data_IF_210463167433
#
_entry.id   IF_210463167433
#
_cell.length_a   1.000
_cell.length_b   1.000
_cell.length_c   1.000
_cell.angle_alpha   90.00
_cell.angle_beta   90.00
_cell.angle_gamma   90.00
#
_symmetry.space_group_name_H-M   'P 1'
#
loop_
_entity.id
_entity.type
_entity.pdbx_description
1 polymer ?
#
# COMPACT_ATOMS: atom_id res chain seq x y z
N UNK A 1 10.16 -2.39 -1.71
CA UNK A 1 9.54 -1.93 -2.66
C UNK A 1 8.05 -3.15 -3.05
N UNK A 2 7.61 -3.31 -1.84
CA UNK A 2 6.38 -4.20 -2.14
C UNK A 2 4.98 -3.72 -0.90
N UNK A 3 4.49 -2.85 -1.39
CA UNK A 3 3.62 -1.68 -0.72
C UNK A 3 2.51 -1.05 -1.89
N UNK A 4 2.45 -0.89 -3.02
CA UNK A 4 1.65 -0.69 -3.75
C UNK A 4 0.59 -1.33 -4.42
N UNK A 5 0.47 -2.95 -4.12
CA UNK A 5 -0.43 -3.78 -4.45
C UNK A 5 -1.32 -3.81 -3.98
N UNK A 6 -1.37 -4.10 -2.87
CA UNK A 6 -3.06 -4.69 -1.15
C UNK A 6 -4.04 -3.07 -1.95
N UNK A 7 -3.72 -2.00 -1.55
CA UNK A 7 -4.54 -1.00 -2.01
C UNK A 7 -5.22 -1.48 -2.87
N UNK A 8 -5.10 -1.24 -4.58
CA UNK A 8 -6.01 -2.08 -5.35
C UNK A 8 -6.50 -3.18 -5.61
N UNK A 9 -6.10 -4.33 -4.85
CA UNK A 9 -7.13 -5.40 -4.56
C UNK A 9 -7.84 -5.39 -3.71
N UNK A 10 -8.04 -4.38 -2.43
CA UNK A 10 -9.11 -4.24 -1.55
C UNK A 10 -10.36 -3.43 -2.69
N UNK A 11 -10.13 -2.45 -3.49
CA UNK A 11 -11.09 -2.05 -4.10
C UNK A 11 -11.48 -2.61 -5.22
N UNK A 12 -11.03 -3.68 -5.61
CA UNK A 12 -11.33 -4.72 -6.61
C UNK A 12 -12.00 -5.82 -5.76
N UNK A 13 -11.98 -6.33 -4.89
CA UNK A 13 -12.57 -7.24 -4.15
C UNK A 13 -14.13 -6.44 -3.32
N UNK A 14 -14.39 -5.30 -3.18
CA UNK A 14 -15.22 -4.37 -2.85
C UNK A 14 -16.60 -4.32 -3.89
N UNK A 15 -15.55 -3.64 -5.62
CA UNK A 15 -16.49 -4.07 -6.41
C UNK A 15 -17.40 -5.57 -6.53
N UNK A 16 -16.53 -6.25 -6.62
CA UNK A 16 -17.05 -7.88 -6.50
C UNK A 16 -17.86 -8.15 -5.72
N UNK A 17 -17.99 -7.69 -4.64
CA UNK A 17 -18.77 -7.60 -3.50
C UNK A 17 -20.29 -6.89 -4.40
N UNK A 18 -19.67 -5.44 -4.50
CA UNK A 18 -21.16 -4.85 -4.99
C UNK A 18 -22.03 -5.36 -6.19
N UNK A 19 -20.62 -5.63 -6.78
CA UNK A 19 -21.78 -6.85 -8.31
C UNK A 19 -22.53 -7.76 -7.61
N UNK A 20 -22.06 -8.98 -7.11
CA UNK A 20 -22.42 -9.59 -6.42
C UNK A 20 -23.91 -9.41 -5.62
N UNK A 21 -23.72 -8.61 -4.98
CA UNK A 21 -24.89 -8.28 -4.20
C UNK A 21 -26.21 -7.20 -5.24
N UNK A 22 -25.56 -6.55 -6.48
CA UNK A 22 -26.74 -6.24 -7.43
C UNK A 22 -27.10 -7.26 -8.27
N UNK A 23 -26.77 -8.62 -8.46
CA UNK A 23 -26.85 -9.71 -9.19
C UNK A 23 -27.97 -10.41 -7.91
N UNK A 24 -27.86 -10.53 -6.90
CA UNK A 24 -28.84 -10.75 -5.93
C UNK A 24 -30.20 -10.13 -5.65
N UNK A 25 -30.17 -9.02 -6.07
CA UNK A 25 -31.79 -8.25 -6.02
C UNK A 25 -31.90 -7.94 -7.52
N UNK A 26 -31.66 -8.62 -8.38
CA UNK A 26 -32.44 -8.90 -10.06
C UNK A 26 -32.56 -9.93 -9.77
N UNK A 27 -32.70 -11.25 -9.03
CA UNK A 27 -33.19 -12.06 -8.95
C UNK A 27 -34.41 -12.18 -8.29
N UNK A 28 -34.97 -11.36 -7.39
CA UNK A 28 -36.32 -11.20 -7.21
C UNK A 28 -37.06 -10.07 -7.37
N UNK A 29 -37.18 -9.35 -8.66
CA UNK A 29 -37.97 -8.94 -9.41
C UNK A 29 -38.76 -9.10 -10.93
N UNK A 30 -38.51 -9.89 -10.61
CA UNK A 30 -39.20 -10.89 -12.31
C UNK A 30 -40.77 -11.39 -11.52
N UNK A 31 -41.54 -10.72 -11.28
CA UNK A 31 -43.21 -11.02 -10.67
C UNK A 31 -44.01 -10.11 -10.94
N UNK A 32 -44.12 -9.46 -11.99
CA UNK A 32 -45.18 -8.45 -12.35
C UNK A 32 -46.49 -9.17 -12.75
N UNK A 33 -47.66 -9.54 -11.67
CA UNK A 33 -48.83 -9.60 -12.26
C UNK A 33 -48.97 -9.04 -13.43
N UNK A 34 -49.47 -9.67 -14.78
CA UNK A 34 -49.96 -9.38 -15.98
C UNK A 34 -51.51 -9.05 -15.28
N UNK A 35 -51.52 -7.53 -15.81
CA UNK A 35 -53.01 -7.03 -15.22
C UNK A 35 -54.44 -8.26 -16.07
N UNK A 36 -54.98 -8.66 -15.33
CA UNK A 36 -55.73 -9.74 -15.60
C UNK A 36 -56.56 -9.50 -16.83
N UNK A 37 -57.06 -10.38 -17.99
CA UNK A 37 -58.45 -10.53 -18.90
C UNK A 37 -59.47 -9.82 -18.37
N UNK A 38 -59.95 -9.01 -18.32
CA UNK A 38 -61.35 -8.75 -17.74
C UNK A 38 -61.91 -9.54 -18.70
N UNK A 39 -62.98 -10.01 -18.33
CA UNK A 39 -63.98 -11.38 -19.18
C UNK A 39 -64.33 -10.80 -20.42
N UNK A 40 -64.28 -10.71 -21.52
CA UNK A 40 -65.05 -9.99 -22.58
C UNK A 40 -67.01 -11.08 -22.20
N UNK A 41 -67.36 -10.33 -22.02
CA UNK A 41 -68.55 -10.59 -21.94
C UNK A 41 -69.40 -10.21 -23.11
N UNK A 42 -69.96 -11.13 -24.08
CA UNK A 42 -70.33 -11.16 -25.64
C UNK A 42 -71.12 -9.66 -25.64
N UNK A 43 -70.79 -8.63 -26.96
CA UNK A 43 -71.32 -7.80 -27.05
C UNK A 43 -72.49 -8.29 -27.61
N UNK A 44 -73.92 -8.05 -27.12
CA UNK A 44 -75.03 -8.43 -27.62
C UNK A 44 -75.39 -7.48 -29.01
N UNK A 45 -75.17 -8.07 -29.99
CA UNK A 45 -75.08 -7.58 -31.73
C UNK A 45 -76.57 -6.85 -31.54
N UNK A 46 -76.71 -5.30 -31.70
CA UNK A 46 -78.25 -4.87 -32.33
C UNK A 46 -78.46 -4.86 -33.47
N UNK A 47 -80.00 -5.40 -34.12
CA UNK A 47 -79.51 -6.07 -35.97
C UNK A 47 -79.52 -4.87 -36.59
N UNK A 48 -78.50 -5.04 -37.30
CA UNK A 48 -78.67 -4.69 -39.34
C UNK A 48 -78.08 -3.47 -39.47
N UNK A 49 -77.04 -3.28 -39.19
CA UNK A 49 -76.14 -2.84 -39.83
C UNK A 49 -75.35 -3.43 -40.55
N UNK A 50 -74.64 -3.39 -42.19
CA UNK A 50 -73.67 -4.43 -43.10
C UNK A 50 -72.53 -3.92 -42.18
N UNK A 51 -71.94 -4.90 -41.46
CA UNK A 51 -70.64 -5.07 -41.05
C UNK A 51 -70.01 -4.94 -42.11
N UNK A 52 -68.74 -4.00 -42.61
CA UNK A 52 -68.34 -3.89 -43.97
C UNK A 52 -66.97 -4.41 -43.38
N UNK A 53 -66.84 -5.85 -44.11
CA UNK A 53 -65.33 -6.28 -43.57
C UNK A 53 -63.82 -5.63 -43.84
N UNK A 54 -64.31 -4.71 -44.86
CA UNK A 54 -63.07 -3.84 -45.48
C UNK A 54 -62.99 -2.73 -44.39
N UNK A 55 -63.74 -2.60 -43.86
CA UNK A 55 -63.67 -1.58 -42.51
C UNK A 55 -63.13 -2.12 -41.30
N UNK A 56 -63.66 -3.15 -41.06
CA UNK A 56 -62.64 -4.17 -39.92
C UNK A 56 -60.99 -4.64 -40.24
N UNK A 57 -61.05 -4.95 -41.10
CA UNK A 57 -59.69 -4.99 -42.09
C UNK A 57 -58.64 -4.14 -41.87
N UNK A 58 -59.26 -2.52 -42.17
CA UNK A 58 -58.58 -1.49 -42.31
C UNK A 58 -58.21 -0.66 -41.28
N UNK A 59 -59.40 -0.91 -39.92
CA UNK A 59 -58.82 -0.69 -38.27
C UNK A 59 -57.90 -1.14 -38.08
N UNK A 60 -57.82 -2.54 -38.24
CA UNK A 60 -57.59 -3.32 -38.01
C UNK A 60 -55.44 -3.46 -38.19
N UNK A 61 -55.77 -3.07 -39.74
CA UNK A 61 -53.90 -2.26 -40.16
C UNK A 61 -53.65 -1.30 -39.60
N UNK A 62 -54.97 -0.28 -39.57
CA UNK A 62 -54.46 0.95 -38.68
C UNK A 62 -54.13 0.87 -37.68
N UNK A 63 -54.62 0.04 -36.51
CA UNK A 63 -54.19 -0.34 -34.88
C UNK A 63 -52.85 -1.09 -35.30
N UNK A 64 -52.86 -1.66 -35.75
CA UNK A 64 -51.22 -2.44 -35.88
C UNK A 64 -50.24 -1.44 -36.12
N UNK A 65 -50.35 -0.66 -37.16
CA UNK A 65 -49.28 0.08 -37.61
C UNK A 65 -49.15 1.55 -36.49
N UNK A 66 -50.36 2.03 -35.60
CA UNK A 66 -50.14 2.45 -34.75
C UNK A 66 -49.45 2.28 -33.68
N UNK A 67 -49.92 0.61 -33.20
CA UNK A 67 -48.54 0.04 -32.21
C UNK A 67 -47.78 -0.25 -32.16
N UNK A 68 -47.35 -0.54 -33.38
CA UNK A 68 -46.26 -0.80 -33.93
C UNK A 68 -45.31 0.28 -33.62
N UNK A 69 -45.75 1.94 -34.18
CA UNK A 69 -45.16 2.89 -34.19
C UNK A 69 -45.02 3.18 -32.55
N UNK A 70 -45.84 3.12 -31.49
CA UNK A 70 -45.60 3.04 -30.16
C UNK A 70 -44.64 2.45 -29.78
N UNK A 71 -44.61 1.44 -30.23
CA UNK A 71 -43.64 0.12 -29.73
C UNK A 71 -42.20 0.57 -30.19
N UNK A 72 -41.75 0.71 -31.28
CA UNK A 72 -40.74 1.46 -31.93
C UNK A 72 -40.28 2.36 -31.05
N UNK A 73 -40.91 3.66 -30.67
CA UNK A 73 -40.95 5.02 -29.93
C UNK A 73 -40.42 4.67 -28.53
N UNK A 74 -41.18 3.84 -28.04
CA UNK A 74 -41.13 3.54 -26.61
C UNK A 74 -39.50 2.81 -26.18
N UNK A 75 -39.16 1.69 -27.51
CA UNK A 75 -37.98 1.26 -27.47
C UNK A 75 -36.50 1.84 -27.42
N UNK A 76 -37.04 3.23 -28.38
CA UNK A 76 -35.57 4.17 -28.64
C UNK A 76 -35.38 5.18 -27.17
N UNK A 77 -36.83 5.47 -27.12
CA UNK A 77 -37.07 6.20 -25.92
C UNK A 77 -36.63 5.81 -24.51
N UNK A 78 -36.74 4.41 -23.88
CA UNK A 78 -36.58 3.78 -22.84
C UNK A 78 -34.97 3.49 -23.25
N UNK A 79 -34.15 2.96 -24.60
CA UNK A 79 -32.87 2.71 -24.45
C UNK A 79 -32.15 4.03 -24.79
N UNK A 80 -32.54 5.20 -24.98
CA UNK A 80 -31.35 6.32 -24.99
C UNK A 80 -31.64 6.88 -23.58
N UNK A 81 -32.57 7.08 -22.67
CA UNK A 81 -32.75 6.79 -20.98
C UNK A 81 -31.77 6.42 -20.19
N UNK A 82 -31.82 4.72 -20.38
CA UNK A 82 -30.55 3.97 -20.05
C UNK A 82 -29.85 4.53 -20.46
N UNK A 83 -29.04 4.65 -21.64
CA UNK A 83 -27.97 5.25 -22.47
C UNK A 83 -27.36 6.22 -21.52
N UNK A 84 -27.84 7.29 -21.20
CA UNK A 84 -27.69 8.76 -20.47
C UNK A 84 -27.40 8.25 -19.26
N UNK A 85 -28.56 7.26 -18.38
CA UNK A 85 -27.82 7.19 -17.33
C UNK A 85 -26.50 6.31 -16.98
N UNK A 86 -26.39 5.30 -18.49
CA UNK A 86 -25.25 4.40 -17.89
C UNK A 86 -23.73 5.49 -18.48
N UNK A 87 -24.21 6.68 -19.15
CA UNK A 87 -23.30 7.42 -19.20
C UNK A 87 -22.88 8.33 -17.92
N UNK A 88 -23.87 8.67 -17.38
CA UNK A 88 -23.80 9.85 -16.51
C UNK A 88 -22.52 8.60 -15.05
N UNK A 89 -23.21 7.67 -14.81
CA UNK A 89 -22.94 6.38 -14.10
C UNK A 89 -21.21 6.29 -14.79
N UNK A 90 -20.88 6.26 -15.59
CA UNK A 90 -19.61 5.94 -16.29
C UNK A 90 -18.57 7.36 -15.93
N UNK A 91 -19.08 8.72 -16.12
CA UNK A 91 -18.88 9.73 -15.96
C UNK A 91 -18.19 9.88 -14.39
N UNK A 92 -19.22 9.70 -13.72
CA UNK A 92 -18.95 9.54 -12.08
C UNK A 92 -18.18 8.94 -11.72
N UNK A 93 -18.05 7.66 -11.71
CA UNK A 93 -16.98 6.80 -11.75
C UNK A 93 -15.35 7.13 -12.19
N UNK A 94 -15.47 7.37 -13.90
CA UNK A 94 -14.26 7.81 -14.18
C UNK A 94 -13.47 8.74 -13.12
N UNK A 95 -14.38 10.22 -13.06
CA UNK A 95 -14.45 11.45 -12.21
C UNK A 95 -13.81 10.68 -11.03
N UNK A 96 -14.43 9.61 -10.34
CA UNK A 96 -13.64 9.53 -8.62
C UNK A 96 -12.39 8.31 -8.66
N UNK A 97 -12.42 7.93 -10.01
CA UNK A 97 -10.91 7.22 -10.06
C UNK A 97 -9.80 8.31 -10.93
N UNK A 98 -9.98 9.42 -11.22
CA UNK A 98 -8.90 10.11 -11.63
C UNK A 98 -8.94 11.21 -10.41
N UNK A 99 -10.01 10.97 -9.87
CA UNK A 99 -9.53 12.23 -7.96
C UNK A 99 -8.76 11.14 -6.93
N UNK A 100 -8.96 9.81 -7.25
CA UNK A 100 -8.26 8.57 -6.60
C UNK A 100 -6.60 9.18 -6.72
N UNK A 101 -6.54 8.76 -8.14
CA UNK A 101 -5.19 8.43 -9.07
C UNK A 101 -4.54 9.89 -8.80
N UNK A 102 -4.92 11.14 -9.20
CA UNK A 102 -4.87 12.22 -8.32
C UNK A 102 -4.26 12.65 -6.93
N UNK A 103 -4.92 12.12 -6.07
CA UNK A 103 -4.48 12.21 -4.53
C UNK A 103 -3.48 11.30 -4.38
N UNK A 104 -2.96 10.07 -5.07
CA UNK A 104 -2.05 9.01 -4.74
C UNK A 104 -0.83 9.89 -5.80
N UNK A 105 -0.96 10.62 -6.68
CA UNK A 105 -0.48 11.87 -7.25
C UNK A 105 0.35 12.84 -6.31
N UNK A 106 -0.27 12.99 -5.88
CA UNK A 106 0.28 14.60 -4.67
C UNK A 106 0.67 13.88 -3.58
N UNK A 107 0.07 12.53 -3.57
CA UNK A 107 1.21 11.80 -1.63
C UNK A 107 2.48 11.60 -2.04
N UNK A 108 2.66 10.73 -3.31
CA UNK A 108 4.06 10.46 -3.97
C UNK A 108 4.68 11.51 -4.46
N UNK A 109 4.12 12.85 -4.78
CA UNK A 109 5.31 14.09 -5.33
C UNK A 109 5.30 14.41 -3.59
N UNK A 110 4.69 14.53 -2.95
CA UNK A 110 4.89 15.74 -1.56
C UNK A 110 6.00 14.51 -0.76
N UNK A 111 5.73 12.84 -0.91
CA UNK A 111 6.64 12.27 -0.26
C UNK A 111 7.97 11.96 -1.25
N UNK A 112 7.81 12.67 -2.40
CA UNK A 112 9.70 12.74 -3.16
C UNK A 112 10.02 13.76 -2.24
N UNK A 113 9.34 14.97 -2.60
CA UNK A 113 9.80 16.54 -2.08
C UNK A 113 10.58 16.25 -0.33
N UNK A 114 10.06 15.65 -0.12
CA UNK A 114 10.39 15.27 1.40
C UNK A 114 11.70 14.80 1.38
N UNK A 115 11.57 13.76 0.54
CA UNK A 115 12.83 12.51 0.61
C UNK A 115 13.75 13.56 -0.04
N UNK A 116 13.52 14.89 -0.97
CA UNK A 116 14.54 15.64 -1.80
C UNK A 116 15.67 16.39 -0.61
N UNK A 117 14.45 17.53 -0.44
CA UNK A 117 14.28 17.94 0.65
C UNK A 117 15.90 17.39 1.35
N UNK A 118 15.51 16.12 2.24
CA UNK A 118 16.55 15.71 3.13
C UNK A 118 17.82 15.35 2.38
N UNK A 119 17.77 15.04 1.36
CA UNK A 119 18.84 14.57 0.49
C UNK A 119 19.40 16.19 -0.01
N UNK A 120 19.07 17.40 -0.28
CA UNK A 120 19.62 18.81 -0.46
C UNK A 120 20.02 18.54 0.77
N UNK A 121 19.13 18.62 1.64
CA UNK A 121 20.44 19.08 3.09
C UNK A 121 21.27 18.65 3.88
N UNK A 122 21.23 17.41 3.12
CA UNK A 122 22.53 16.44 3.43
C UNK A 122 23.66 16.66 2.53
N UNK A 123 22.95 16.77 1.36
CA UNK A 123 24.16 17.60 0.31
C UNK A 123 24.86 18.76 0.86
N UNK A 124 24.29 19.67 0.94
CA UNK A 124 24.65 21.15 1.36
C UNK A 124 25.49 20.90 2.50
N UNK A 125 25.21 20.14 3.54
CA UNK A 125 25.95 19.35 4.64
C UNK A 125 27.11 19.50 4.05
N UNK A 126 27.54 18.34 3.68
CA UNK A 126 28.48 17.22 2.65
C UNK A 126 29.53 18.34 1.96
N UNK A 127 28.66 19.16 1.06
CA UNK A 127 29.29 20.18 0.34
C UNK A 127 30.31 21.41 1.38
N UNK A 128 29.01 22.25 1.83
CA UNK A 128 30.09 22.84 3.64
C UNK A 128 31.23 21.79 4.46
N UNK A 129 31.60 20.51 4.01
CA UNK A 129 32.45 19.74 5.09
C UNK A 129 33.23 19.62 4.07
N UNK A 130 33.39 19.34 2.73
CA UNK A 130 34.21 19.52 1.71
C UNK A 130 34.69 20.39 1.62
N UNK A 131 34.27 21.29 1.67
CA UNK A 131 34.96 23.10 1.72
C UNK A 131 35.92 23.27 2.88
N UNK A 132 35.31 23.07 4.03
CA UNK A 132 35.92 22.76 5.02
C UNK A 132 36.95 22.19 5.19
N UNK A 133 37.08 21.32 4.60
CA UNK A 133 37.89 20.21 4.23
C UNK A 133 39.07 20.41 3.69
N UNK A 134 38.85 21.32 2.95
CA UNK A 134 39.45 21.46 1.39
C UNK A 134 40.58 22.93 2.24
N UNK A 135 39.48 23.86 2.79
CA UNK A 135 40.38 25.01 3.28
C UNK A 135 41.34 24.43 4.83
N UNK A 136 40.41 23.32 5.59
CA UNK A 136 41.37 23.34 6.80
C UNK A 136 42.78 22.22 6.01
N UNK A 137 43.12 21.37 5.37
CA UNK A 137 44.16 20.81 4.30
C UNK A 137 45.01 21.60 3.59
N UNK A 138 44.34 23.03 3.22
CA UNK A 138 45.46 24.33 2.87
C UNK A 138 45.91 24.85 4.02
N UNK A 139 45.33 24.87 4.92
CA UNK A 139 45.72 25.71 6.38
C UNK A 139 46.68 24.70 6.63
N UNK A 140 46.28 23.28 7.05
CA UNK A 140 47.11 22.43 7.35
C UNK A 140 48.61 22.40 6.83
N UNK A 141 48.17 22.36 5.56
CA UNK A 141 49.67 22.54 4.77
C UNK A 141 50.36 23.80 4.80
N UNK A 142 49.70 24.41 4.95
CA UNK A 142 50.86 25.95 5.48
C UNK A 142 51.32 25.98 6.49
N UNK A 143 50.48 25.33 7.48
CA UNK A 143 51.05 25.41 8.81
C UNK A 143 52.34 24.35 8.90
N UNK A 144 51.76 23.13 8.98
CA UNK A 144 53.02 21.52 8.65
C UNK A 144 53.76 22.05 7.73
N UNK A 145 54.11 23.13 6.89
CA UNK A 145 55.56 23.28 6.02
C UNK A 145 56.15 24.63 6.84
N UNK A 146 55.80 24.84 8.27
CA UNK A 146 56.06 26.12 9.22
C UNK A 146 56.42 25.05 10.43
N UNK A 147 56.05 24.40 10.87
CA UNK A 147 56.18 23.65 12.28
C UNK A 147 57.01 22.12 12.59
N UNK A 148 57.74 22.05 12.90
CA UNK A 148 58.05 20.75 13.54
C UNK A 148 57.64 20.67 14.91
N UNK A 149 56.35 20.34 15.55
CA UNK A 149 55.61 19.87 16.33
C UNK A 149 55.52 18.74 16.47
N UNK A 150 55.69 17.80 17.52
CA UNK A 150 55.44 16.77 18.18
C UNK A 150 54.46 16.25 18.85
N UNK A 151 53.68 14.87 18.49
CA UNK A 151 52.85 14.55 19.27
C UNK A 151 51.61 14.51 19.73
N UNK A 152 50.77 15.71 19.27
CA UNK A 152 49.45 15.99 19.64
C UNK A 152 48.29 15.58 17.78
N UNK A 153 49.02 15.52 17.04
CA UNK A 153 48.05 15.57 15.59
C UNK A 153 48.04 14.14 15.26
N UNK A 154 48.72 13.11 15.80
CA UNK A 154 48.92 11.68 16.36
C UNK A 154 47.28 11.04 16.03
N UNK A 155 46.16 11.84 17.23
CA UNK A 155 44.69 11.22 17.47
C UNK A 155 43.86 12.05 16.88
N UNK A 156 44.66 13.42 15.69
CA UNK A 156 43.43 14.08 15.19
C UNK A 156 43.31 13.79 13.77
N UNK A 157 44.37 13.15 12.98
CA UNK A 157 44.54 12.98 11.51
C UNK A 157 43.84 11.31 11.50
N UNK A 158 43.56 10.43 12.36
CA UNK A 158 42.92 9.52 12.61
C UNK A 158 41.13 9.63 12.10
N UNK A 159 40.77 10.78 12.18
CA UNK A 159 39.61 11.32 12.55
C UNK A 159 38.99 11.93 11.13
N UNK A 160 40.02 11.97 10.16
CA UNK A 160 39.29 13.13 9.12
C UNK A 160 39.48 11.82 7.95
N UNK A 161 39.04 10.44 8.20
CA UNK A 161 38.70 9.64 7.03
C UNK A 161 36.93 9.66 7.06
N UNK A 162 36.11 8.79 5.72
CA UNK A 162 35.04 9.13 6.37
C UNK A 162 34.51 8.10 7.66
N UNK A 163 33.38 8.78 8.06
CA UNK A 163 33.09 8.67 9.81
C UNK A 163 33.26 6.91 9.82
N UNK A 164 34.30 6.18 10.65
CA UNK A 164 34.26 4.93 11.11
C UNK A 164 33.09 5.17 12.00
N UNK A 165 32.29 3.80 11.12
CA UNK A 165 30.83 3.75 11.80
C UNK A 165 31.22 3.52 13.33
N UNK A 166 30.35 4.27 14.24
CA UNK A 166 30.77 4.26 15.63
C UNK A 166 30.09 2.39 15.91
N UNK A 167 30.72 2.05 17.35
CA UNK A 167 30.18 0.51 18.01
C UNK A 167 28.62 0.68 18.28
N UNK A 168 28.27 2.07 18.83
CA UNK A 168 26.41 2.20 18.68
C UNK A 168 25.78 2.04 17.40
N UNK A 169 26.38 3.06 16.32
CA UNK A 169 26.01 2.57 15.26
C UNK A 169 26.33 1.00 14.64
N UNK A 170 26.91 0.61 14.62
CA UNK A 170 27.12 -0.89 14.16
C UNK A 170 26.08 -1.32 15.29
N UNK A 171 26.00 -1.48 16.41
CA UNK A 171 25.11 -2.34 17.27
C UNK A 171 23.96 -1.98 17.14
N UNK A 172 23.21 -0.50 16.47
CA UNK A 172 22.41 -0.36 16.22
C UNK A 172 21.71 -1.34 14.44
N UNK A 173 22.73 -1.24 13.85
CA UNK A 173 22.49 -1.84 12.48
C UNK A 173 22.67 -3.40 12.78
N UNK A 174 23.64 -3.90 12.84
CA UNK A 174 23.02 -5.61 13.46
C UNK A 174 21.65 -5.66 14.53
N UNK A 175 21.52 -5.22 15.35
CA UNK A 175 20.43 -5.62 16.14
C UNK A 175 18.85 -5.09 15.23
N UNK A 176 18.92 -3.93 14.19
CA UNK A 176 18.33 -3.92 13.22
C UNK A 176 17.71 -5.38 12.49
N UNK A 177 18.89 -5.76 11.98
CA UNK A 177 18.63 -6.73 11.07
C UNK A 177 18.76 -8.08 11.40
N UNK A 178 18.87 -8.33 12.82
CA UNK A 178 18.09 -9.39 13.66
C UNK A 178 17.04 -9.26 13.78
N UNK A 179 16.08 -8.06 13.77
CA UNK A 179 14.76 -7.55 14.23
C UNK A 179 13.69 -8.40 13.42
N UNK A 180 13.31 -9.13 13.63
CA UNK A 180 11.99 -9.51 12.23
C UNK A 180 10.95 -8.62 12.83
N UNK A 181 10.22 -8.13 11.70
CA UNK A 181 9.05 -7.33 11.97
C UNK A 181 7.84 -8.33 11.94
N UNK A 182 6.96 -8.25 12.62
CA UNK A 182 5.64 -8.80 12.92
C UNK A 182 4.46 -7.96 12.94
N UNK A 183 4.21 -8.89 11.81
CA UNK A 183 2.74 -8.31 11.10
C UNK A 183 1.86 -8.79 11.98
N UNK A 184 1.33 -7.96 12.80
CA UNK A 184 0.01 -8.69 13.57
C UNK A 184 -1.53 -8.27 12.99
N UNK A 185 -1.68 -7.33 11.70
CA UNK A 185 -3.43 -7.09 11.38
C UNK A 185 -3.58 -8.50 10.44
N UNK A 186 -4.85 -8.95 10.77
CA UNK A 186 -4.98 -9.97 9.82
C UNK A 186 -5.13 -11.74 9.80
N UNK A 187 -4.38 -11.65 11.34
CA UNK A 187 -3.62 -13.47 11.43
C UNK A 187 -5.06 -14.00 12.29
N UNK A 188 -5.30 -14.86 11.66
CA UNK A 188 -5.78 -16.36 12.36
C UNK A 188 -5.39 -16.53 13.51
N UNK A 189 -6.37 -16.71 14.34
CA UNK A 189 -5.97 -17.72 15.86
C UNK A 189 -5.55 -18.53 15.68
N UNK A 190 -5.32 -19.63 15.17
CA UNK A 190 -4.25 -20.62 15.22
C UNK A 190 -2.44 -19.97 14.67
N UNK A 191 -2.63 -19.00 13.57
CA UNK A 191 -1.16 -18.40 13.54
C UNK A 191 -0.46 -17.48 14.51
N UNK A 192 -1.70 -16.93 15.12
CA UNK A 192 -1.50 -15.99 16.45
C UNK A 192 -0.58 -17.06 17.46
N UNK A 193 -1.56 -17.88 17.46
CA UNK A 193 -0.65 -19.37 18.35
C UNK A 193 0.83 -19.81 18.36
N UNK A 194 0.84 -20.18 16.44
CA UNK A 194 1.72 -20.90 15.92
C UNK A 194 3.14 -19.02 16.25
N UNK A 195 3.60 -17.81 15.96
CA UNK A 195 3.78 -16.94 15.82
C UNK A 195 4.04 -16.40 17.64
N UNK A 196 3.40 -16.78 18.12
CA UNK A 196 3.82 -16.44 20.07
C UNK A 196 4.46 -18.01 20.37
N UNK A 197 4.08 -19.07 19.91
CA UNK A 197 5.21 -19.76 20.04
C UNK A 197 6.59 -20.26 19.47
N UNK A 198 6.60 -19.60 18.42
CA UNK A 198 7.85 -19.28 17.84
C UNK A 198 8.92 -17.82 18.26
N UNK A 199 8.18 -16.94 18.98
CA UNK A 199 8.61 -16.01 19.78
C UNK A 199 9.16 -16.31 21.17
N UNK A 200 8.57 -17.34 21.54
CA UNK A 200 9.11 -17.92 23.12
C UNK A 200 10.14 -18.76 23.06
N UNK A 201 10.34 -19.90 21.39
CA UNK A 201 11.53 -20.30 21.50
C UNK A 201 12.73 -19.49 21.18
N UNK A 202 12.35 -18.48 20.32
CA UNK A 202 13.20 -17.81 20.11
C UNK A 202 13.88 -16.57 21.22
N UNK A 203 12.92 -16.24 22.15
CA UNK A 203 13.78 -15.98 23.13
C UNK A 203 14.30 -16.93 24.09
N UNK A 204 14.16 -18.20 24.64
CA UNK A 204 14.44 -19.07 25.13
C UNK A 204 16.13 -19.16 24.79
N UNK A 205 16.05 -19.39 23.33
CA UNK A 205 17.17 -19.13 22.59
C UNK A 205 18.83 -18.56 22.51
N UNK A 206 18.04 -17.22 22.76
CA UNK A 206 19.09 -16.14 23.11
C UNK A 206 19.22 -16.16 24.59
N UNK A 207 18.44 -16.11 25.42
CA UNK A 207 18.53 -16.19 26.72
C UNK A 207 20.14 -17.38 26.77
N UNK A 208 19.79 -18.70 26.30
CA UNK A 208 20.74 -19.11 26.30
C UNK A 208 21.70 -18.88 26.03
N UNK A 209 21.92 -18.43 24.81
CA UNK A 209 23.33 -17.81 23.93
C UNK A 209 23.81 -16.58 25.10
N UNK A 210 23.27 -15.60 25.81
CA UNK A 210 23.32 -15.03 26.90
C UNK A 210 24.43 -15.68 27.85
N UNK A 211 23.61 -16.39 28.73
CA UNK A 211 24.20 -17.52 29.85
C UNK A 211 25.44 -17.94 29.79
N UNK A 212 25.43 -18.82 28.10
CA UNK A 212 26.85 -19.09 27.84
C UNK A 212 28.06 -17.97 27.25
N UNK A 213 27.50 -16.85 26.94
CA UNK A 213 28.27 -16.00 27.10
C UNK A 213 28.92 -15.22 27.92
N UNK A 214 27.82 -15.09 28.92
CA UNK A 214 28.27 -14.76 30.51
C UNK A 214 29.33 -15.62 31.21
N UNK A 215 28.83 -16.68 31.32
CA UNK A 215 29.92 -17.85 31.66
C UNK A 215 31.25 -17.86 30.82
N UNK A 216 31.17 -17.44 29.51
CA UNK A 216 32.73 -17.33 28.69
C UNK A 216 33.42 -16.29 29.72
N UNK A 217 32.77 -15.19 29.67
CA UNK A 217 33.04 -13.64 29.88
C UNK A 217 33.84 -14.07 31.19
N UNK A 218 33.06 -14.36 32.23
CA UNK A 218 33.27 -14.53 33.73
C UNK A 218 34.59 -15.52 33.63
N UNK A 219 34.81 -16.42 33.22
CA UNK A 219 35.72 -16.86 32.63
C UNK A 219 36.90 -17.05 32.14
N UNK A 220 37.55 -15.99 31.47
CA UNK A 220 38.15 -15.07 30.60
C UNK A 220 38.53 -14.31 31.35
N UNK A 221 37.88 -13.53 32.39
CA UNK A 221 38.47 -12.73 33.43
C UNK A 221 38.88 -12.90 34.20
N UNK A 222 38.80 -14.30 34.71
CA UNK A 222 39.59 -15.16 35.39
C UNK A 222 41.15 -15.39 35.28
N UNK A 223 40.95 -15.98 33.89
CA UNK A 223 42.29 -16.29 32.70
C UNK A 223 43.04 -14.80 32.73
N UNK A 224 42.90 -14.09 32.25
CA UNK A 224 43.04 -12.60 31.76
C UNK A 224 44.09 -12.40 33.13
N UNK A 225 43.05 -12.80 34.55
CA UNK A 225 43.99 -11.78 35.54
C UNK A 225 45.45 -13.09 36.00
N UNK A 226 44.95 -14.69 35.75
CA UNK A 226 46.04 -15.40 36.27
C UNK A 226 47.04 -14.88 35.45
N UNK A 227 47.10 -14.80 34.24
CA UNK A 227 48.14 -14.21 32.92
C UNK A 227 48.79 -13.19 33.46
N UNK A 228 47.98 -11.90 33.88
CA UNK A 228 48.99 -10.78 34.84
C UNK A 228 49.98 -10.93 35.10
N UNK A 229 49.29 -11.97 36.74
CA UNK A 229 50.03 -12.30 37.37
C UNK A 229 51.79 -13.45 37.19
N UNK A 230 51.25 -13.87 36.05
CA UNK A 230 52.44 -15.12 35.65
C UNK A 230 53.32 -13.90 34.39
N UNK A 231 52.79 -13.43 33.96
CA UNK A 231 53.80 -11.96 33.41
C UNK A 231 54.21 -11.35 34.40
N UNK A 232 53.66 -10.49 35.22
CA UNK A 232 54.51 -9.51 36.36
C UNK A 232 55.70 -11.03 37.16
N UNK A 233 55.32 -12.00 37.58
CA UNK A 233 56.04 -12.62 38.36
C UNK A 233 57.60 -13.08 37.07
N UNK A 234 57.10 -13.44 35.77
CA UNK A 234 58.59 -13.63 34.95
C UNK A 234 58.99 -12.37 34.60
N UNK A 235 58.70 -11.27 35.19
CA UNK A 235 59.52 -9.92 34.86
C UNK A 235 60.14 -9.24 36.57
N UNK A 236 59.84 -9.91 37.04
CA UNK A 236 60.61 -9.70 38.74
C UNK A 236 61.55 -10.73 38.94
N UNK A 237 62.20 -11.76 38.34
CA UNK A 237 63.52 -12.29 37.89
C UNK A 237 64.40 -11.40 36.43
#
# INVERSE_FOLDING_TARGET
MRCDDDDMRCDDEMIKRLVKDQTSVRQQADGAEEPGDEALVPPKIPDGEIVDFDDIHRKRMEKDLTELQTLIEAHFEKRKKDEEELINLTQRIENRRSERSEQHRIHTEREKERQIKLAEEKARKEEEEAKRKADDDAKKKKVLAGFQYTGYMQKTDKRGGPKKQTEREKKRTILSERRKELIMQNLNDDKLRETADGMCKRLRELEGENFDLQFKHTHQKYEITVLRNRVSDHQKT
#
